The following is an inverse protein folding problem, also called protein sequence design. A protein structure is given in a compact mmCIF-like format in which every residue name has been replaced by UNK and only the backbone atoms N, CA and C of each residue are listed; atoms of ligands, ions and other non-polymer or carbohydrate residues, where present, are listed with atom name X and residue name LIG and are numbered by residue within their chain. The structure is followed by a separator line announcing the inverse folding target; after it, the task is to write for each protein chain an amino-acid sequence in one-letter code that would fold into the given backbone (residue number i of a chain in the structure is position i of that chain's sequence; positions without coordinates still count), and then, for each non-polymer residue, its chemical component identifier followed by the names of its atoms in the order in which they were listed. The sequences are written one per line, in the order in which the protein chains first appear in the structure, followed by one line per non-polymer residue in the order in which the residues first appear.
data_IF_092569308262
#
_entry.id   IF_092569308262
#
_cell.length_a   1.000
_cell.length_b   1.000
_cell.length_c   1.000
_cell.angle_alpha   90.00
_cell.angle_beta   90.00
_cell.angle_gamma   90.00
#
_symmetry.space_group_name_H-M   'P 1'
#
loop_
_entity.id
_entity.type
_entity.pdbx_description
1 polymer ?
#
# COMPACT_ATOMS: atom_id res chain seq x y z
N UNK A 1 0.71 6.25 -26.69
CA UNK A 1 -0.13 5.86 -26.18
C UNK A 1 0.80 4.56 -25.19
N UNK A 2 1.43 4.58 -24.24
CA UNK A 2 2.20 4.03 -23.78
C UNK A 2 1.67 2.46 -23.21
N UNK A 3 2.21 1.58 -23.73
CA UNK A 3 1.68 -0.28 -23.78
C UNK A 3 1.43 -0.76 -22.44
N UNK A 4 1.77 0.37 -21.20
CA UNK A 4 1.73 -0.11 -19.94
C UNK A 4 0.09 0.87 -19.41
N UNK A 5 -0.34 2.12 -20.14
CA UNK A 5 -1.77 2.33 -19.51
C UNK A 5 -3.03 1.08 -20.35
N UNK A 6 -2.69 1.34 -21.66
CA UNK A 6 -3.39 0.28 -22.67
C UNK A 6 -3.17 -1.08 -21.51
N UNK A 7 -2.61 -1.74 -21.05
CA UNK A 7 -2.65 -2.59 -20.26
C UNK A 7 -3.67 -2.43 -19.33
N UNK A 8 -3.62 -1.13 -18.36
CA UNK A 8 -4.52 -0.84 -17.26
C UNK A 8 -5.87 -0.72 -17.71
N UNK A 9 -5.90 0.27 -18.76
CA UNK A 9 -7.42 0.62 -19.19
C UNK A 9 -8.41 -1.10 -20.02
N UNK A 10 -7.19 -1.72 -20.59
CA UNK A 10 -8.28 -3.17 -20.53
C UNK A 10 -8.46 -4.08 -19.49
N UNK A 11 -7.42 -3.64 -17.92
CA UNK A 11 -7.36 -4.46 -17.10
C UNK A 11 -9.02 -4.14 -16.42
N UNK A 12 -8.63 -2.55 -15.94
CA UNK A 12 -10.22 -1.72 -15.56
C UNK A 12 -11.28 -2.47 -16.03
N UNK A 13 -11.53 -2.44 -17.48
CA UNK A 13 -12.22 -2.77 -18.42
C UNK A 13 -13.09 -3.78 -17.38
N UNK A 14 -12.04 -5.01 -18.03
CA UNK A 14 -12.55 -6.19 -17.90
C UNK A 14 -12.86 -6.60 -16.12
N UNK A 15 -12.34 -5.68 -15.46
CA UNK A 15 -12.77 -6.10 -13.84
C UNK A 15 -14.43 -5.50 -13.42
N UNK A 16 -14.42 -4.52 -14.26
CA UNK A 16 -15.73 -3.63 -14.28
C UNK A 16 -16.86 -4.91 -14.76
N UNK A 17 -16.74 -5.15 -15.88
CA UNK A 17 -17.68 -5.73 -16.47
C UNK A 17 -18.07 -7.05 -15.92
N UNK A 18 -16.74 -7.75 -15.22
CA UNK A 18 -16.83 -9.27 -14.72
C UNK A 18 -17.31 -8.47 -12.76
N UNK A 19 -17.52 -7.35 -12.54
CA UNK A 19 -18.45 -6.75 -11.16
C UNK A 19 -17.02 -7.36 -10.01
N UNK A 20 -15.86 -7.28 -10.60
CA UNK A 20 -14.30 -7.37 -10.06
C UNK A 20 -14.40 -6.42 -8.52
N UNK A 21 -14.09 -5.50 -9.47
CA UNK A 21 -13.85 -4.06 -9.10
C UNK A 21 -14.04 -2.69 -10.23
N UNK A 22 -14.40 -1.10 -9.37
CA UNK A 22 -14.82 -1.23 -8.52
C UNK A 22 -16.43 -1.89 -8.59
N UNK A 23 -17.17 -2.64 -8.70
CA UNK A 23 -18.34 -3.04 -8.37
C UNK A 23 -18.53 -4.36 -7.53
N UNK A 24 -17.11 -4.79 -7.49
CA UNK A 24 -17.38 -5.65 -6.62
C UNK A 24 -17.65 -5.18 -4.63
N UNK A 25 -17.17 -6.43 -4.04
CA UNK A 25 -17.28 -6.38 -2.20
C UNK A 25 -16.19 -5.67 -1.99
N UNK A 26 -16.38 -4.22 -1.15
CA UNK A 26 -15.38 -3.07 -0.41
C UNK A 26 -14.09 -4.58 0.19
N UNK A 27 -13.23 -3.72 -0.07
CA UNK A 27 -11.51 -4.10 0.59
C UNK A 27 -10.77 -3.54 0.43
N UNK A 28 -10.54 -2.92 2.05
CA UNK A 28 -9.62 -1.47 2.18
C UNK A 28 -8.61 -1.79 1.36
N UNK A 29 -7.54 -2.36 1.61
CA UNK A 29 -6.52 -2.58 0.61
C UNK A 29 -6.26 -2.46 -0.73
N UNK A 30 -7.22 -2.93 -1.45
CA UNK A 30 -7.48 -2.87 -2.26
C UNK A 30 -8.43 -1.82 -3.14
N UNK A 31 -9.27 -1.18 -2.41
CA UNK A 31 -9.72 0.07 -2.45
C UNK A 31 -8.42 1.21 -2.37
N UNK A 32 -7.95 0.84 -1.68
CA UNK A 32 -6.53 2.18 -1.51
C UNK A 32 -5.89 2.47 -2.27
N UNK A 33 -5.10 1.20 -3.16
CA UNK A 33 -4.66 0.81 -4.60
C UNK A 33 -4.88 1.51 -5.35
N UNK A 34 -6.87 1.45 -5.66
CA UNK A 34 -7.35 1.48 -6.50
C UNK A 34 -7.41 2.67 -6.66
N UNK A 35 -7.87 3.64 -5.49
CA UNK A 35 -8.01 5.23 -5.70
C UNK A 35 -6.68 5.73 -5.86
N UNK A 36 -5.71 5.44 -5.62
CA UNK A 36 -4.20 6.15 -6.13
C UNK A 36 -3.91 5.56 -7.95
N UNK A 37 -4.24 4.27 -8.04
CA UNK A 37 -4.56 3.93 -9.34
C UNK A 37 -5.56 4.85 -10.48
N UNK A 38 -6.10 5.28 -9.90
CA UNK A 38 -7.35 6.20 -10.47
C UNK A 38 -6.73 7.61 -10.73
N UNK A 39 -6.13 8.12 -9.99
CA UNK A 39 -5.48 9.67 -9.82
C UNK A 39 -4.42 9.34 -10.69
N UNK A 40 -3.69 8.27 -10.64
CA UNK A 40 -2.34 8.34 -11.44
C UNK A 40 -2.83 8.24 -13.10
N UNK A 41 -4.30 8.17 -13.58
CA UNK A 41 -4.59 7.81 -14.65
C UNK A 41 -5.04 9.21 -14.75
N UNK A 42 -6.04 10.07 -14.40
CA UNK A 42 -6.19 10.89 -14.21
C UNK A 42 -5.13 11.96 -14.80
N UNK A 43 -4.25 12.17 -13.49
CA UNK A 43 -2.86 12.73 -13.90
C UNK A 43 -2.05 12.43 -15.41
N UNK A 44 -2.14 11.43 -15.81
CA UNK A 44 -1.49 10.88 -16.91
C UNK A 44 -2.25 11.47 -18.21
N UNK A 45 -3.62 11.16 -18.21
CA UNK A 45 -4.41 11.35 -19.63
C UNK A 45 -5.00 12.33 -19.40
N UNK A 46 -5.08 13.23 -18.46
CA UNK A 46 -6.38 14.61 -18.01
C UNK A 46 -7.63 13.95 -18.13
N UNK A 47 -8.21 13.19 -17.43
CA UNK A 47 -9.74 12.74 -18.05
C UNK A 47 -10.25 12.41 -16.87
N UNK A 48 -10.99 13.86 -16.08
CA UNK A 48 -12.04 13.95 -15.34
C UNK A 48 -12.71 12.84 -14.66
N UNK A 49 -12.95 11.85 -15.70
CA UNK A 49 -13.74 10.17 -15.32
C UNK A 49 -12.91 10.05 -14.15
N UNK A 50 -11.80 9.52 -14.54
CA UNK A 50 -10.70 9.07 -13.12
C UNK A 50 -10.97 9.34 -12.05
N UNK A 51 -10.89 10.81 -12.19
CA UNK A 51 -10.93 11.89 -10.55
C UNK A 51 -11.90 11.13 -9.96
N UNK A 52 -13.70 11.72 -10.99
CA UNK A 52 -14.70 11.31 -10.22
C UNK A 52 -14.99 9.86 -9.83
N UNK A 53 -14.58 9.07 -10.57
CA UNK A 53 -14.75 7.27 -9.80
C UNK A 53 -14.06 7.22 -8.51
N UNK A 54 -12.85 7.88 -8.29
CA UNK A 54 -12.08 7.79 -6.95
C UNK A 54 -12.54 8.40 -5.89
N UNK A 55 -13.19 10.08 -6.12
CA UNK A 55 -13.66 10.28 -5.32
C UNK A 55 -15.03 9.17 -4.70
N UNK A 56 -15.98 8.74 -6.13
CA UNK A 56 -17.09 7.80 -5.84
C UNK A 56 -16.77 6.36 -5.23
N UNK A 57 -14.90 5.69 -5.27
CA UNK A 57 -14.77 4.76 -4.38
C UNK A 57 -14.71 5.29 -3.10
N UNK A 58 -13.71 6.54 -2.94
CA UNK A 58 -14.02 6.85 -1.33
C UNK A 58 -15.12 6.59 -0.59
N UNK A 59 -16.49 7.41 -1.15
CA UNK A 59 -17.66 7.74 -0.78
C UNK A 59 -18.52 6.21 -0.39
N UNK A 60 -17.79 5.12 -1.26
CA UNK A 60 -18.35 4.11 -1.45
C UNK A 60 -17.86 2.94 0.03
N UNK A 61 -17.02 3.04 0.31
CA UNK A 61 -15.48 2.76 1.88
C UNK A 61 -16.42 3.42 2.45
N UNK A 62 -16.62 4.74 2.84
CA UNK A 62 -16.87 5.11 4.18
C UNK A 62 -18.55 4.82 4.08
N UNK A 63 -19.26 4.50 3.30
CA UNK A 63 -20.67 4.14 3.66
C UNK A 63 -20.71 2.33 4.15
N UNK A 64 -19.51 1.40 3.15
CA UNK A 64 -19.69 0.35 3.35
C UNK A 64 -18.96 -0.01 4.41
N UNK A 65 -17.51 0.63 4.79
CA UNK A 65 -16.65 0.07 5.65
C UNK A 65 -16.38 1.15 7.13
N UNK A 66 -17.19 2.44 6.39
CA UNK A 66 -16.85 3.41 7.21
C UNK A 66 -17.20 3.24 8.76
N UNK A 67 -16.95 2.93 10.08
CA UNK A 67 -17.21 2.90 11.41
C UNK A 67 -17.42 4.13 11.97
N UNK A 68 -17.72 4.45 12.88
CA UNK A 68 -17.89 5.48 14.33
C UNK A 68 -16.47 6.34 14.55
N UNK A 69 -15.56 5.47 14.86
CA UNK A 69 -14.26 5.57 14.54
C UNK A 69 -13.26 4.64 13.46
N UNK A 70 -12.89 4.64 12.92
CA UNK A 70 -11.78 4.13 11.58
C UNK A 70 -12.50 3.66 10.75
N UNK A 71 -12.15 2.42 10.12
CA UNK A 71 -12.63 1.83 8.69
C UNK A 71 -12.11 -0.13 8.88
N UNK A 72 -13.43 -0.49 8.54
CA UNK A 72 -13.17 -1.82 8.67
C UNK A 72 -12.19 -2.71 7.90
N UNK A 73 -11.67 -3.90 7.55
CA UNK A 73 -10.91 -4.56 6.40
C UNK A 73 -11.71 -4.59 5.57
N UNK A 74 -13.17 -5.42 5.53
CA UNK A 74 -13.63 -5.51 4.12
C UNK A 74 -15.24 -6.01 4.13
N UNK A 75 -15.79 -6.28 3.45
CA UNK A 75 -17.10 -6.60 3.35
C UNK A 75 -17.46 -8.04 4.29
N UNK A 76 -16.66 -9.15 3.63
CA UNK A 76 -16.77 -10.58 3.93
C UNK A 76 -16.83 -10.91 5.58
N UNK A 77 -17.27 -11.48 5.96
CA UNK A 77 -17.40 -12.22 7.18
C UNK A 77 -16.01 -12.40 8.06
N UNK A 78 -14.95 -12.94 7.36
CA UNK A 78 -13.52 -12.72 7.97
C UNK A 78 -13.01 -11.49 7.93
N UNK A 79 -13.19 -10.84 6.89
CA UNK A 79 -12.48 -9.39 6.89
C UNK A 79 -13.39 -8.17 8.38
N UNK A 80 -13.70 -8.82 9.02
CA UNK A 80 -13.76 -7.86 10.56
C UNK A 80 -12.49 -7.09 11.41
N UNK A 81 -13.06 -6.08 11.75
CA UNK A 81 -11.58 -5.66 12.48
C UNK A 81 -10.99 -4.51 11.86
N UNK A 82 -9.96 -3.80 11.76
CA UNK A 82 -9.32 -2.66 11.49
C UNK A 82 -7.66 -3.04 11.01
N UNK A 83 -7.14 -3.31 10.35
CA UNK A 83 -6.13 -3.30 10.49
C UNK A 83 -4.93 -2.36 10.13
N UNK A 84 -3.90 -2.14 10.77
CA UNK A 84 -3.53 -0.45 10.44
C UNK A 84 -2.56 -0.37 9.52
N UNK A 85 -1.79 -1.19 8.93
CA UNK A 85 -1.89 -1.17 7.50
C UNK A 85 -2.98 -0.84 6.69
N UNK A 86 -3.69 -1.50 6.41
CA UNK A 86 -4.76 -0.63 5.76
C UNK A 86 -5.32 0.67 5.55
N UNK A 87 -5.39 1.01 7.03
CA UNK A 87 -6.04 2.33 7.23
C UNK A 87 -4.65 3.53 6.35
N UNK A 88 -3.42 2.68 6.86
CA UNK A 88 -2.01 3.71 6.66
C UNK A 88 -2.23 4.13 4.58
N UNK A 89 -1.74 3.02 4.13
CA UNK A 89 -2.61 2.88 2.55
C UNK A 89 -3.49 3.39 2.31
N UNK A 90 -4.86 3.26 2.94
CA UNK A 90 -6.32 4.52 2.45
C UNK A 90 -5.68 6.00 3.37
N UNK A 91 -5.00 6.16 4.23
CA UNK A 91 -4.63 7.36 4.70
C UNK A 91 -3.54 7.98 3.58
N UNK A 92 -3.01 7.29 2.65
CA UNK A 92 -1.94 7.47 1.72
C UNK A 92 -2.71 7.52 0.48
N UNK A 93 -3.97 6.99 -0.05
CA UNK A 93 -4.78 7.15 -0.70
C UNK A 93 -5.59 8.33 -0.74
N UNK A 94 -6.37 9.05 0.46
CA UNK A 94 -6.63 10.04 0.76
C UNK A 94 -5.93 10.87 0.71
N UNK A 95 -4.39 11.35 0.95
CA UNK A 95 -3.87 12.35 0.68
C UNK A 95 -3.45 12.92 -0.90
N UNK A 96 -3.55 11.49 -1.63
CA UNK A 96 -3.31 11.61 -3.24
C UNK A 96 -4.38 11.97 -4.08
N UNK A 97 -5.56 11.58 -3.20
CA UNK A 97 -6.77 13.05 -3.75
C UNK A 97 -7.02 13.65 -3.50
N UNK A 98 -6.38 14.14 -2.03
CA UNK A 98 -6.40 15.00 -1.38
C UNK A 98 -5.66 16.40 -1.70
N UNK A 99 -4.36 15.97 -3.27
CA UNK A 99 -3.94 16.89 -3.90
C UNK A 99 -4.46 17.81 -5.01
N UNK A 100 -5.61 17.17 -5.43
CA UNK A 100 -6.57 18.01 -6.24
C UNK A 100 -8.11 18.18 -5.59
N UNK A 101 -8.33 17.56 -4.64
CA UNK A 101 -9.83 18.14 -3.63
C UNK A 101 -9.68 18.13 -2.19
N UNK A 102 -8.83 19.23 -1.84
CA UNK A 102 -8.19 19.36 -0.68
C UNK A 102 -8.92 18.83 0.62
N UNK A 103 -10.30 18.50 0.68
CA UNK A 103 -11.33 18.14 1.30
C UNK A 103 -11.06 16.46 2.11
N UNK A 104 -10.44 15.58 1.14
CA UNK A 104 -9.76 14.47 1.53
C UNK A 104 -7.98 14.70 2.28
N UNK A 105 -7.62 15.79 2.59
CA UNK A 105 -6.57 15.32 3.32
C UNK A 105 -6.99 15.67 4.56
N UNK A 106 -8.18 16.49 4.84
CA UNK A 106 -9.26 17.18 6.06
C UNK A 106 -9.07 15.59 7.26
N UNK A 107 -10.21 15.03 5.79
CA UNK A 107 -10.83 13.63 6.10
C UNK A 107 -9.66 12.61 6.36
N UNK A 108 -8.52 12.84 6.29
CA UNK A 108 -6.99 11.57 6.21
C UNK A 108 -7.02 12.37 7.62
N UNK A 109 -6.37 13.81 8.19
CA UNK A 109 -6.22 13.66 9.30
C UNK A 109 -7.46 13.84 10.35
N UNK A 110 -8.22 13.61 10.22
CA UNK A 110 -9.35 13.35 11.10
C UNK A 110 -9.82 12.10 11.36
N UNK A 111 -9.73 11.29 10.18
CA UNK A 111 -9.08 9.82 10.82
C UNK A 111 -8.11 9.34 11.17
N UNK A 112 -6.92 9.98 11.24
CA UNK A 112 -5.70 9.47 12.06
C UNK A 112 -6.48 10.05 13.39
N UNK A 113 -6.62 11.10 13.85
CA UNK A 113 -7.27 11.38 15.05
C UNK A 113 -8.04 10.22 15.76
N UNK A 114 -8.55 9.86 15.01
CA UNK A 114 -10.12 9.02 15.67
C UNK A 114 -9.58 7.41 15.64
N UNK A 115 -7.91 7.26 14.61
CA UNK A 115 -7.52 5.82 15.01
C UNK A 115 -5.96 5.72 15.93
N UNK A 116 -4.97 6.49 15.59
CA UNK A 116 -3.71 6.23 16.22
C UNK A 116 -3.40 6.05 18.05
N UNK A 117 -4.14 6.77 18.57
CA UNK A 117 -3.79 6.37 20.30
C UNK A 117 -4.53 4.96 20.66
N UNK A 118 -5.53 4.54 19.54
CA UNK A 118 -6.41 3.26 19.65
C UNK A 118 -5.06 1.80 19.41
N UNK A 119 -4.24 2.29 18.02
CA UNK A 119 -3.56 0.84 17.27
C UNK A 119 -2.11 1.57 18.50
N UNK A 120 -1.74 2.52 19.13
CA UNK A 120 -0.61 2.63 19.45
C UNK A 120 -0.12 2.04 21.10
N UNK A 121 0.78 1.41 20.89
CA UNK A 121 1.16 0.97 22.41
C UNK A 121 2.89 2.27 22.59
N UNK A 122 3.03 2.91 23.45
CA UNK A 122 3.60 3.24 23.51
C UNK A 122 4.74 3.10 23.60
N UNK A 123 5.88 3.41 22.94
CA UNK A 123 7.44 2.84 23.15
C UNK A 123 7.60 1.04 22.87
N UNK A 124 6.49 0.70 22.49
CA UNK A 124 6.44 -0.90 22.18
C UNK A 124 6.50 -1.11 21.04
N UNK A 125 5.16 -0.24 20.39
CA UNK A 125 4.95 -1.00 18.87
C UNK A 125 3.49 -0.45 18.36
N UNK A 126 3.29 -0.89 16.82
CA UNK A 126 1.86 -0.72 16.88
C UNK A 126 1.13 -1.98 16.44
N UNK A 127 -0.55 -2.10 17.21
CA UNK A 127 -0.89 -2.89 17.27
C UNK A 127 -1.54 -3.40 15.64
N UNK A 128 -1.50 -4.50 15.36
CA UNK A 128 -1.58 -4.71 14.17
C UNK A 128 -3.21 -4.76 13.99
N UNK A 129 -3.58 -5.43 14.58
CA UNK A 129 -5.31 -5.60 14.40
C UNK A 129 -6.21 -5.31 15.67
N UNK A 130 -7.31 -4.37 15.20
CA UNK A 130 -8.32 -3.93 16.16
C UNK A 130 -9.58 -4.21 15.93
N UNK A 131 -10.59 -4.57 17.25
CA UNK A 131 -11.61 -4.38 17.08
C UNK A 131 -12.46 -3.77 16.01
N UNK A 132 -13.63 -3.67 15.71
CA UNK A 132 -13.96 -2.39 14.59
C UNK A 132 -14.68 -1.10 15.45
N UNK A 133 -14.81 -1.86 16.93
CA UNK A 133 -15.37 -0.31 17.13
C UNK A 133 -14.02 0.29 18.30
N UNK A 134 -12.97 0.02 17.92
CA UNK A 134 -11.51 0.08 18.52
C UNK A 134 -11.44 -0.02 19.83
N UNK A 135 -12.51 -1.22 20.61
CA UNK A 135 -12.39 -0.88 21.91
C UNK A 135 -11.52 -1.91 22.76
N UNK A 136 -10.29 -2.54 21.68
CA UNK A 136 -9.41 -3.20 22.30
C UNK A 136 -9.06 -3.77 20.80
N UNK A 137 -7.39 -4.57 20.89
CA UNK A 137 -6.77 -5.32 20.22
C UNK A 137 -7.70 -6.52 19.94
N UNK A 138 -7.47 -6.98 18.58
CA UNK A 138 -8.65 -7.81 18.18
C UNK A 138 -7.57 -9.63 18.72
N UNK A 139 -8.51 -10.41 19.28
CA UNK A 139 -8.12 -11.90 20.23
C UNK A 139 -6.61 -12.63 19.02
N UNK A 140 -5.79 -13.10 19.34
CA UNK A 140 -4.78 -13.64 18.51
C UNK A 140 -3.57 -12.62 17.56
N UNK A 141 -3.95 -11.51 17.48
CA UNK A 141 -2.90 -10.26 17.28
C UNK A 141 -1.80 -9.48 17.94
N UNK A 142 -0.77 -9.28 17.30
CA UNK A 142 0.31 -8.69 17.99
C UNK A 142 0.53 -7.08 17.82
N UNK A 143 2.30 -7.20 17.63
CA UNK A 143 2.09 -5.75 17.17
C UNK A 143 2.73 -6.13 15.96
N UNK A 144 2.71 -5.34 15.07
CA UNK A 144 2.74 -5.16 13.80
C UNK A 144 4.33 -4.80 13.43
N UNK A 145 4.85 -5.37 12.08
CA UNK A 145 6.41 -5.22 12.02
C UNK A 145 6.73 -4.22 11.38
N UNK A 146 5.43 -3.48 10.56
CA UNK A 146 5.65 -2.23 9.43
C UNK A 146 4.75 -1.29 9.85
N UNK A 147 4.02 -1.72 10.63
CA UNK A 147 2.76 -0.49 10.86
C UNK A 147 3.36 0.80 11.31
N UNK A 148 4.53 0.97 11.86
CA UNK A 148 5.41 2.29 12.17
C UNK A 148 5.70 3.17 11.04
N UNK A 149 6.06 2.24 10.24
CA UNK A 149 7.00 2.68 8.86
C UNK A 149 5.69 3.37 8.05
N UNK A 150 4.68 2.29 7.81
CA UNK A 150 3.67 2.30 7.14
C UNK A 150 2.54 4.06 7.64
N UNK A 151 2.42 4.45 9.21
CA UNK A 151 1.58 5.47 9.99
C UNK A 151 2.59 6.35 9.53
N UNK A 152 4.08 6.22 9.54
CA UNK A 152 4.88 7.23 9.56
C UNK A 152 4.54 8.11 8.07
N UNK A 153 5.09 7.14 7.10
CA UNK A 153 4.67 7.97 6.08
C UNK A 153 2.99 8.38 5.55
N UNK A 154 2.34 7.65 6.17
CA UNK A 154 1.42 8.52 5.54
C UNK A 154 0.44 9.42 5.94
N UNK A 155 1.45 9.40 7.51
CA UNK A 155 0.85 11.09 8.08
C UNK A 155 1.82 12.04 7.51
N UNK A 156 2.85 11.75 7.27
CA UNK A 156 3.76 12.91 6.55
C UNK A 156 3.07 13.37 5.35
N UNK A 157 2.37 12.52 4.78
CA UNK A 157 1.79 12.70 3.13
C UNK A 157 0.74 13.44 3.31
N UNK A 158 0.08 13.40 4.62
CA UNK A 158 -1.09 13.82 4.88
C UNK A 158 -1.25 15.42 5.04
N UNK A 159 -0.55 15.72 6.31
CA UNK A 159 0.13 17.35 6.71
C UNK A 159 1.17 17.13 8.62
N UNK A 160 2.47 17.35 7.69
CA UNK A 160 3.66 16.92 9.07
C UNK A 160 3.50 18.05 9.90
N UNK A 161 2.38 19.04 10.01
CA UNK A 161 2.65 19.77 11.34
C UNK A 161 1.12 20.07 12.09
N UNK A 162 0.25 19.27 11.24
CA UNK A 162 -0.94 19.15 12.01
C UNK A 162 -1.43 17.21 12.52
N UNK A 163 0.02 16.42 11.89
CA UNK A 163 0.02 15.09 12.88
C UNK A 163 1.65 14.91 13.58
N UNK A 164 2.01 16.05 13.91
CA UNK A 164 3.52 16.15 14.48
C UNK A 164 3.70 15.33 15.77
N UNK A 165 2.87 15.17 16.20
CA UNK A 165 2.76 14.01 17.33
C UNK A 165 3.23 12.93 17.19
N UNK A 166 1.41 12.40 16.30
CA UNK A 166 1.19 11.25 15.65
C UNK A 166 2.47 10.71 14.70
N UNK A 167 3.40 11.62 14.48
CA UNK A 167 4.82 11.40 13.33
C UNK A 167 5.89 10.80 14.36
N UNK A 168 5.75 11.96 15.12
CA UNK A 168 7.08 11.77 16.94
C UNK A 168 6.91 10.50 17.17
N UNK A 169 5.60 9.65 17.51
CA UNK A 169 5.29 8.30 17.98
C UNK A 169 5.86 7.18 17.33
N UNK A 170 5.65 8.10 15.52
CA UNK A 170 6.00 6.37 14.89
C UNK A 170 7.35 6.45 14.37
N UNK A 171 8.01 7.63 14.55
CA UNK A 171 9.65 8.01 14.34
C UNK A 171 10.27 7.75 15.59
N UNK A 172 9.64 7.66 16.68
CA UNK A 172 10.42 6.68 18.05
C UNK A 172 10.67 5.17 18.25
N UNK A 173 9.56 4.33 17.30
CA UNK A 173 9.19 3.55 17.19
C UNK A 173 9.75 2.76 15.88
N UNK A 174 10.48 3.05 15.25
CA UNK A 174 11.09 3.09 13.71
C UNK A 174 12.66 3.03 14.29
N UNK A 175 13.07 4.41 15.03
CA UNK A 175 14.30 4.48 15.64
C UNK A 175 14.65 3.38 16.30
N UNK A 176 13.99 3.02 17.17
CA UNK A 176 13.96 1.52 18.09
C UNK A 176 14.02 0.23 17.04
N UNK A 177 13.57 0.00 16.22
CA UNK A 177 12.73 -1.24 15.53
C UNK A 177 13.80 -1.65 14.47
N UNK A 178 13.96 -0.67 13.69
CA UNK A 178 14.61 -0.59 12.26
C UNK A 178 15.98 -0.97 12.60
N UNK A 179 16.85 -0.90 13.37
CA UNK A 179 18.38 -1.75 13.49
C UNK A 179 18.15 -3.45 13.37
N UNK A 180 17.08 -3.67 14.06
CA UNK A 180 17.27 -5.24 14.21
C UNK A 180 16.02 -5.81 13.66
N UNK A 181 15.20 -4.95 12.79
CA UNK A 181 14.01 -5.77 12.12
C UNK A 181 14.64 -6.62 10.70
N UNK A 182 14.17 -7.63 10.74
CA UNK A 182 14.40 -8.38 9.21
C UNK A 182 13.05 -8.87 9.07
N UNK A 183 12.62 -8.38 7.73
CA UNK A 183 11.51 -8.84 7.06
C UNK A 183 12.03 -9.84 5.87
N UNK A 184 11.03 -11.25 5.90
CA UNK A 184 11.72 -12.36 4.87
C UNK A 184 10.34 -12.45 4.23
N UNK A 185 9.15 -11.87 4.21
CA UNK A 185 7.80 -11.96 3.83
C UNK A 185 7.95 -11.52 2.35
N UNK A 186 7.53 -11.59 1.10
CA UNK A 186 7.54 -10.71 -0.65
C UNK A 186 6.98 -9.56 0.03
N UNK A 187 5.40 -9.24 0.24
CA UNK A 187 4.74 -8.21 0.44
C UNK A 187 5.54 -7.22 1.39
N UNK A 188 5.64 -7.57 2.44
CA UNK A 188 6.33 -6.66 3.00
C UNK A 188 7.51 -6.11 2.86
N UNK A 189 8.31 -7.19 1.97
CA UNK A 189 9.89 -6.70 1.39
C UNK A 189 9.61 -5.66 0.22
N UNK A 190 8.51 -5.90 -0.57
CA UNK A 190 7.53 -4.66 -1.07
C UNK A 190 7.41 -3.27 -0.82
N UNK A 191 6.73 -3.69 0.24
CA UNK A 191 6.39 -2.20 0.76
C UNK A 191 7.29 -1.53 1.48
N UNK A 192 8.24 -2.22 2.27
CA UNK A 192 9.50 -1.89 2.79
C UNK A 192 10.23 -0.94 1.91
N UNK A 193 10.74 -1.04 0.27
CA UNK A 193 11.51 -0.87 -0.15
C UNK A 193 10.83 0.31 -0.87
N UNK A 194 9.27 0.08 -1.17
CA UNK A 194 8.34 1.33 -1.57
C UNK A 194 8.50 2.49 -0.51
N UNK A 195 8.34 2.19 0.83
CA UNK A 195 8.53 3.03 1.84
C UNK A 195 10.25 3.83 1.96
N UNK A 196 10.97 3.29 1.92
CA UNK A 196 12.40 3.49 1.64
C UNK A 196 12.62 4.92 0.54
N UNK A 197 12.20 4.82 -0.81
CA UNK A 197 12.07 5.45 -1.61
C UNK A 197 11.53 7.32 -1.05
N UNK A 198 10.82 7.26 -0.52
CA UNK A 198 10.41 8.28 0.21
C UNK A 198 11.58 9.45 1.06
N UNK A 199 12.17 8.57 1.61
CA UNK A 199 13.36 8.62 2.54
C UNK A 199 14.45 8.03 2.59
N UNK A 200 15.14 8.45 1.32
CA UNK A 200 16.72 8.00 1.09
C UNK A 200 17.54 8.06 1.96
N UNK A 201 17.25 9.50 2.74
CA UNK A 201 18.58 9.64 3.66
C UNK A 201 18.34 9.56 5.01
N UNK A 202 16.98 8.77 5.39
CA UNK A 202 17.02 8.42 7.01
C UNK A 202 17.49 7.33 7.00
N UNK A 203 18.47 7.46 8.57
CA UNK A 203 19.06 5.65 8.66
C UNK A 203 18.22 4.38 8.94
N UNK A 204 17.01 4.67 8.75
CA UNK A 204 16.34 3.33 8.75
C UNK A 204 16.21 3.19 7.44
N UNK A 205 15.98 4.09 6.72
CA UNK A 205 16.08 3.45 5.06
C UNK A 205 17.38 2.81 4.55
N UNK A 206 18.33 3.32 4.69
CA UNK A 206 19.89 3.64 4.82
C UNK A 206 20.00 1.88 4.90
N UNK A 207 19.34 1.34 6.47
CA UNK A 207 19.47 0.18 6.55
C UNK A 207 18.76 -1.19 5.81
N UNK A 208 17.00 -0.84 5.99
CA UNK A 208 16.11 -1.47 5.07
C UNK A 208 16.52 -2.05 4.03
N UNK A 209 16.71 -1.06 2.94
CA UNK A 209 16.78 -1.19 1.32
C UNK A 209 17.42 -2.26 1.13
N UNK A 210 19.17 -2.07 1.36
CA UNK A 210 20.12 -3.29 0.83
C UNK A 210 19.80 -4.77 1.98
N UNK A 211 18.98 -4.78 3.09
CA UNK A 211 18.69 -5.61 3.49
C UNK A 211 17.50 -6.29 2.67
N UNK A 212 16.45 -5.46 2.13
CA UNK A 212 15.22 -6.09 1.55
C UNK A 212 15.65 -6.71 0.09
N UNK A 213 16.92 -5.84 -0.44
CA UNK A 213 17.26 -6.10 -1.63
C UNK A 213 18.36 -7.99 -1.56
N UNK A 214 18.93 -7.85 -0.75
CA UNK A 214 19.57 -8.86 -0.27
C UNK A 214 19.03 -10.37 -0.32
N UNK A 215 17.80 -10.30 0.84
CA UNK A 215 16.31 -11.17 1.03
C UNK A 215 15.65 -11.43 -0.37
N UNK A 216 15.58 -10.70 -1.48
CA UNK A 216 14.52 -10.59 -2.52
C UNK A 216 15.11 -11.69 -2.99
N UNK A 217 16.88 -11.08 -3.04
CA UNK A 217 17.36 -11.66 -4.28
C UNK A 217 18.02 -13.76 -3.92
N UNK A 218 17.56 -13.90 -2.20
CA UNK A 218 17.30 -15.33 -2.05
C UNK A 218 15.95 -15.63 -2.50
N UNK A 219 15.27 -15.00 -2.61
CA UNK A 219 13.78 -15.53 -2.94
C UNK A 219 13.88 -15.59 -4.63
N UNK A 220 14.49 -14.99 -5.42
CA UNK A 220 14.22 -15.23 -6.86
C UNK A 220 14.15 -16.65 -7.13
N UNK A 221 13.18 -16.73 -8.17
CA UNK A 221 12.87 -17.79 -8.43
C UNK A 221 13.32 -17.68 -10.11
N UNK A 222 13.77 -18.74 -10.48
CA UNK A 222 14.83 -18.58 -11.97
C UNK A 222 13.25 -18.53 -13.23
N UNK A 223 11.97 -19.07 -12.08
CA UNK A 223 10.66 -19.18 -13.47
C UNK A 223 10.15 -17.63 -14.02
N UNK A 224 10.29 -16.49 -12.99
CA UNK A 224 9.92 -15.25 -13.18
C UNK A 224 9.29 -14.60 -11.73
N UNK A 225 9.30 -15.54 -10.27
CA UNK A 225 9.14 -14.77 -9.68
C UNK A 225 9.81 -14.48 -8.09
N UNK A 226 9.54 -14.07 -7.23
CA UNK A 226 9.67 -14.40 -5.97
C UNK A 226 8.81 -15.10 -5.10
N UNK A 227 9.11 -16.51 -4.14
CA UNK A 227 8.72 -16.74 -3.07
C UNK A 227 8.27 -16.21 -2.59
N UNK A 228 7.22 -16.88 -1.39
CA UNK A 228 6.91 -16.41 -0.37
C UNK A 228 7.40 -15.94 0.95
N UNK A 229 8.68 -16.61 1.14
CA UNK A 229 9.91 -16.38 2.14
C UNK A 229 10.86 -17.34 1.87
N UNK A 230 12.05 -16.99 2.15
CA UNK A 230 13.00 -17.41 2.24
C UNK A 230 13.27 -19.44 2.02
N UNK A 231 12.45 -19.36 2.79
CA UNK A 231 12.47 -21.23 3.28
C UNK A 231 11.17 -21.75 2.59
N UNK A 232 10.32 -21.00 1.74
CA UNK A 232 9.37 -21.26 1.18
C UNK A 232 9.21 -21.35 -0.64
N UNK A 233 10.19 -21.72 -0.46
CA UNK A 233 10.67 -21.77 -2.13
C UNK A 233 9.71 -21.97 -3.18
N UNK A 234 8.41 -22.55 -2.81
CA UNK A 234 7.48 -22.95 -3.99
C UNK A 234 5.99 -22.29 -3.62
N UNK A 235 5.82 -21.15 -2.56
CA UNK A 235 4.47 -20.91 -2.20
C UNK A 235 4.86 -18.90 -3.08
N UNK A 236 4.49 -18.89 -3.70
CA UNK A 236 3.89 -17.59 -4.58
C UNK A 236 2.20 -16.87 -4.13
N UNK A 237 2.19 -15.55 -4.27
CA UNK A 237 1.09 -15.01 -4.22
C UNK A 237 1.33 -14.36 -5.95
N UNK A 238 0.14 -13.78 -6.54
CA UNK A 238 0.19 -12.60 -7.65
C UNK A 238 0.24 -11.28 -6.84
N UNK A 239 -0.60 -10.89 -5.82
CA UNK A 239 -0.77 -9.62 -5.44
C UNK A 239 0.07 -8.95 -5.00
N UNK A 240 1.13 -10.02 -3.89
CA UNK A 240 2.73 -9.85 -3.16
C UNK A 240 3.50 -9.35 -4.38
N UNK A 241 3.79 -10.58 -5.04
CA UNK A 241 4.58 -9.98 -6.12
C UNK A 241 4.61 -8.51 -6.88
N UNK A 242 3.13 -8.01 -6.82
CA UNK A 242 2.98 -7.13 -7.72
C UNK A 242 3.41 -5.88 -6.62
N UNK A 243 3.42 -6.28 -5.65
CA UNK A 243 3.80 -5.79 -4.38
C UNK A 243 5.27 -5.31 -3.76
N UNK A 244 5.96 -6.48 -4.57
CA UNK A 244 7.81 -6.77 -4.71
C UNK A 244 8.19 -5.69 -5.87
N UNK A 245 7.25 -6.04 -7.06
CA UNK A 245 7.58 -4.93 -8.08
C UNK A 245 7.36 -3.68 -7.93
N UNK A 246 6.05 -3.22 -7.44
CA UNK A 246 6.30 -1.93 -6.90
C UNK A 246 7.31 -1.48 -6.22
N UNK A 247 7.86 -2.03 -5.24
CA UNK A 247 9.20 -1.94 -4.34
C UNK A 247 10.55 -1.57 -5.00
N UNK A 248 10.72 -2.54 -6.11
CA UNK A 248 11.90 -2.71 -7.01
C UNK A 248 11.60 -1.43 -7.95
N UNK A 249 10.59 -1.55 -8.36
CA UNK A 249 10.52 0.33 -9.26
C UNK A 249 11.21 1.60 -8.43
N UNK A 250 10.27 1.44 -7.43
CA UNK A 250 10.50 2.77 -6.49
C UNK A 250 12.22 2.81 -6.37
N UNK A 251 12.87 1.95 -5.64
CA UNK A 251 13.96 1.83 -5.61
C UNK A 251 15.09 1.45 -7.48
N UNK A 252 14.58 1.38 -8.03
CA UNK A 252 15.20 1.34 -9.27
C UNK A 252 16.21 0.14 -9.35
N UNK A 253 15.76 -0.58 -9.11
CA UNK A 253 16.77 -2.19 -8.75
C UNK A 253 16.02 -2.94 -9.48
N UNK A 254 16.51 -4.17 -9.68
CA UNK A 254 16.29 -5.61 -10.81
C UNK A 254 15.31 -4.91 -11.76
N UNK A 255 15.48 -4.26 -12.91
CA UNK A 255 14.56 -3.91 -14.02
C UNK A 255 14.32 -5.05 -14.42
N UNK A 256 15.65 -6.02 -14.98
CA UNK A 256 15.15 -7.44 -15.67
C UNK A 256 14.52 -8.16 -14.85
N UNK A 257 14.17 -8.44 -13.80
CA UNK A 257 13.37 -9.47 -12.53
C UNK A 257 12.01 -8.70 -12.95
N UNK A 258 11.51 -7.64 -12.71
CA UNK A 258 10.51 -6.71 -12.76
C UNK A 258 10.16 -7.19 -14.03
N UNK A 259 10.27 -6.96 -15.23
CA UNK A 259 9.90 -7.30 -16.62
C UNK A 259 9.90 -8.44 -17.04
N UNK A 260 10.38 -9.73 -16.08
CA UNK A 260 9.85 -11.08 -15.87
C UNK A 260 8.94 -11.45 -15.14
N UNK A 261 8.79 -10.74 -13.36
CA UNK A 261 7.78 -11.06 -12.90
C UNK A 261 6.56 -10.47 -13.61
N UNK A 262 6.63 -9.67 -14.19
CA UNK A 262 5.18 -9.03 -15.48
C UNK A 262 4.64 -10.38 -16.14
N UNK A 263 5.92 -10.84 -16.88
CA UNK A 263 5.61 -12.05 -17.96
C UNK A 263 4.81 -12.78 -17.56
N UNK A 264 5.79 -13.33 -16.04
CA UNK A 264 5.05 -14.99 -15.43
C UNK A 264 3.67 -14.50 -15.00
N UNK A 265 3.45 -13.62 -14.34
CA UNK A 265 1.55 -13.47 -13.96
C UNK A 265 1.02 -12.87 -14.51
N UNK A 266 1.34 -12.70 -15.85
CA UNK A 266 0.16 -12.28 -17.29
C UNK A 266 -0.58 -13.52 -17.12
N UNK A 267 0.37 -14.56 -17.21
CA UNK A 267 -0.33 -15.78 -18.01
C UNK A 267 -0.34 -16.93 -16.54
N UNK A 268 0.34 -16.65 -15.41
CA UNK A 268 -0.12 -17.14 -14.18
C UNK A 268 -1.37 -17.11 -13.71
N UNK A 269 -1.89 -18.58 -13.56
CA UNK A 269 -3.06 -18.72 -12.36
C UNK A 269 -2.95 -19.40 -11.49
N UNK A 270 -3.71 -19.43 -10.42
CA UNK A 270 -3.45 -19.91 -8.89
C UNK A 270 -4.34 -21.24 -9.14
N UNK A 271 -5.43 -21.30 -9.54
CA UNK A 271 -6.44 -21.95 -9.69
C UNK A 271 -7.68 -21.98 -8.47
N UNK A 272 -7.32 -20.98 -7.85
CA UNK A 272 -8.34 -20.77 -6.37
C UNK A 272 -8.64 -19.29 -6.93
N UNK A 273 -9.53 -18.71 -5.48
CA UNK A 273 -10.13 -17.36 -5.68
C UNK A 273 -9.22 -15.98 -5.77
N UNK A 274 -7.62 -16.31 -5.67
CA UNK A 274 -7.12 -15.06 -6.73
C UNK A 274 -6.90 -14.99 -7.26
N UNK A 275 -7.34 -15.29 -8.90
CA UNK A 275 -7.70 -15.59 -9.95
C UNK A 275 -8.47 -14.40 -10.29
N UNK A 276 -9.74 -14.33 -8.95
CA UNK A 276 -10.63 -13.01 -9.62
C UNK A 276 -11.14 -12.20 -8.57
N UNK A 277 -9.66 -12.18 -7.79
CA UNK A 277 -9.49 -11.55 -6.33
C UNK A 277 -9.37 -10.00 -6.44
N UNK A 278 -10.45 -9.18 -6.29
CA UNK A 278 -9.85 -8.01 -6.88
C UNK A 278 -8.42 -7.56 -6.46
N UNK A 279 -7.70 -7.27 -5.27
CA UNK A 279 -6.41 -7.21 -4.84
C UNK A 279 -5.21 -7.50 -6.04
N UNK A 280 -5.51 -9.03 -6.60
CA UNK A 280 -4.66 -9.32 -7.78
C UNK A 280 -4.57 -8.51 -8.55
N UNK A 281 -5.86 -8.08 -9.43
CA UNK A 281 -5.92 -6.97 -10.77
C UNK A 281 -5.25 -5.93 -10.31
N UNK A 282 -5.71 -5.14 -9.04
CA UNK A 282 -5.65 -4.11 -8.91
C UNK A 282 -4.14 -3.49 -9.17
N UNK A 283 -3.44 -4.53 -7.84
CA UNK A 283 -1.83 -4.66 -7.56
C UNK A 283 -1.30 -4.67 -8.90
N UNK A 284 -1.69 -5.95 -9.91
CA UNK A 284 -0.93 -5.62 -11.24
C UNK A 284 -1.15 -4.20 -12.26
N UNK A 285 -2.54 -3.79 -11.99
CA UNK A 285 -2.51 -2.67 -12.92
C UNK A 285 -1.28 -1.56 -11.69
N UNK A 286 -1.34 -1.34 -10.51
CA UNK A 286 -0.08 -0.61 -10.13
C UNK A 286 0.83 -0.83 -10.26
N UNK A 287 1.17 -2.18 -10.30
CA UNK A 287 2.57 -3.14 -11.17
C UNK A 287 3.30 -2.13 -12.33
N UNK A 288 2.13 -2.75 -12.87
CA UNK A 288 2.55 -2.32 -14.28
C UNK A 288 2.36 -0.41 -14.74
N UNK A 289 1.76 -0.24 -14.05
CA UNK A 289 1.76 1.72 -13.95
C UNK A 289 1.41 2.20 -12.50
N UNK A 290 2.94 2.23 -11.84
CA UNK A 290 3.02 2.73 -10.14
C UNK A 290 2.55 3.99 -10.29
N UNK A 291 2.10 4.90 -11.22
CA UNK A 291 1.97 6.37 -11.13
C UNK A 291 2.09 7.02 -9.71
N UNK A 292 1.10 7.77 -9.13
CA UNK A 292 1.50 8.55 -7.65
C UNK A 292 2.12 7.55 -6.66
N UNK A 293 2.41 5.89 -6.99
CA UNK A 293 3.10 5.65 -5.69
C UNK A 293 4.34 5.99 -5.90
N UNK A 294 5.06 6.32 -7.46
CA UNK A 294 6.86 6.36 -7.00
C UNK A 294 7.06 7.94 -8.03
N UNK A 295 6.05 8.66 -8.34
CA UNK A 295 5.95 9.99 -8.57
C UNK A 295 6.20 11.10 -7.43
N UNK A 296 6.97 11.86 -7.23
CA UNK A 296 7.66 12.86 -6.15
C UNK A 296 6.34 13.60 -6.04
N UNK A 297 5.88 13.59 -4.75
CA UNK A 297 4.98 13.86 -3.97
C UNK A 297 5.47 15.58 -4.11
N UNK A 298 4.92 16.93 -5.19
CA UNK A 298 5.12 17.96 -4.88
C UNK A 298 4.59 18.64 -3.77
N UNK A 299 5.97 19.16 -2.80
CA UNK A 299 5.09 19.41 -0.82
C UNK A 299 5.98 18.25 -0.30
N UNK A 300 6.42 16.91 -0.91
CA UNK A 300 6.87 16.36 0.51
C UNK A 300 8.49 17.28 1.07
N UNK A 301 8.39 16.95 2.25
CA UNK A 301 9.58 17.28 2.82
C UNK A 301 10.90 16.86 2.63
N UNK A 302 11.65 16.52 1.49
CA UNK A 302 12.52 14.97 1.31
C UNK A 302 12.85 15.12 0.11
N UNK A 303 12.13 15.81 -0.85
CA UNK A 303 12.64 15.75 -2.20
C UNK A 303 13.86 17.21 -2.31
N UNK A 304 15.08 17.65 -2.15
CA UNK A 304 16.23 17.86 -2.68
C UNK A 304 15.93 17.51 -4.08
N UNK A 305 15.60 18.55 -4.92
CA UNK A 305 16.25 18.48 -6.24
C UNK A 305 17.38 18.43 -6.64
N UNK A 306 18.13 16.68 -6.72
CA UNK A 306 18.81 17.04 -7.45
C UNK A 306 19.37 17.40 -8.99
N UNK A 307 19.95 18.85 -8.76
CA UNK A 307 20.14 19.70 -9.49
C UNK A 307 21.42 18.84 -11.00
#
# INVERSE_FOLDING_TARGET
MRTEIKYVLDKLTWMRSEGIWPNGPRYLWTDAFGVVLLVSLYEELADDAFLKEAEWVVADVDRVLGRPKGIRIGEAPDRDGQYFHYLAMWLYALAIVGRHRSQYRDRGIELVRQIHDAFLVPGRGVLWKMKEDLSGPYPGFGLGALDAFDGYLSYQMLDPHALSREIADMRLLIDRTAPDLVITQDLGLGMMLWMTHFFPDEEWARIQQPRCLATLDQMWRNEGYFCREPYLPHMKFAFTNFGVSIGLQAVQSMPARVKKLHAFFDRYRSGDEYDRAAITHVMACNAHFPGCLLRDVAGFPGTILAS
#
